data_IF_821808375686
#
_entry.id   IF_821808375686
#
_cell.length_a   1.000
_cell.length_b   1.000
_cell.length_c   1.000
_cell.angle_alpha   90.00
_cell.angle_beta   90.00
_cell.angle_gamma   90.00
#
_symmetry.space_group_name_H-M   'P 1'
#
loop_
_entity.id
_entity.type
_entity.pdbx_description
1 polymer ?
#
# COMPACT_ATOMS: atom_id res chain seq x y z
N UNK A 1 -20.85 -20.61 -1.94
CA UNK A 1 -20.21 -19.84 -1.15
C UNK A 1 -20.57 -18.00 -1.81
N UNK A 2 -20.81 -17.35 -1.37
CA UNK A 2 -20.64 -16.24 -1.87
C UNK A 2 -19.85 -15.22 -1.54
N UNK A 3 -19.70 -14.57 -2.73
CA UNK A 3 -18.22 -13.72 -2.38
C UNK A 3 -18.48 -12.48 -1.76
N UNK A 4 -18.04 -12.21 -0.80
CA UNK A 4 -17.46 -11.24 0.29
C UNK A 4 -16.91 -10.06 -0.65
N UNK A 5 -15.86 -10.23 -1.39
CA UNK A 5 -15.14 -8.74 -1.91
C UNK A 5 -15.28 -9.77 -3.72
N UNK A 6 -15.65 -8.58 -4.73
CA UNK A 6 -15.29 -8.73 -6.01
C UNK A 6 -15.05 -7.67 -6.52
N UNK A 7 -14.38 -7.77 -7.51
CA UNK A 7 -13.51 -7.08 -8.16
C UNK A 7 -13.56 -6.90 -9.85
N UNK A 8 -14.06 -6.25 -10.47
CA UNK A 8 -13.72 -6.48 -11.92
C UNK A 8 -13.36 -5.28 -12.87
N UNK A 9 -12.63 -5.28 -13.41
CA UNK A 9 -11.47 -4.17 -14.56
C UNK A 9 -10.56 -3.49 -13.28
N UNK A 10 -9.83 -3.61 -12.57
CA UNK A 10 -9.31 -2.84 -11.59
C UNK A 10 -8.04 -2.55 -12.45
N UNK A 11 -8.16 -0.65 -12.86
CA UNK A 11 -6.47 -0.52 -13.06
C UNK A 11 -6.62 1.24 -12.09
N UNK A 12 -4.82 0.61 -11.94
CA UNK A 12 -4.41 1.83 -10.77
C UNK A 12 -2.89 2.39 -11.77
N UNK A 13 -2.35 3.53 -11.65
CA UNK A 13 -1.71 3.88 -12.39
C UNK A 13 -0.78 4.93 -11.59
N UNK A 14 0.72 4.92 -11.19
CA UNK A 14 0.76 6.43 -10.80
C UNK A 14 1.31 7.18 -11.66
N UNK A 15 0.53 8.78 -11.61
CA UNK A 15 0.47 9.38 -12.87
C UNK A 15 0.55 9.21 -13.80
N UNK A 16 1.59 8.99 -15.03
CA UNK A 16 1.33 8.40 -16.18
C UNK A 16 1.84 6.88 -16.26
N UNK A 17 2.34 6.42 -15.30
CA UNK A 17 2.67 4.85 -15.39
C UNK A 17 1.50 4.05 -14.91
N UNK A 18 1.10 3.06 -15.79
CA UNK A 18 0.11 2.20 -15.49
C UNK A 18 0.92 0.86 -14.65
N UNK A 19 -0.14 0.34 -13.37
CA UNK A 19 0.82 -0.31 -12.42
C UNK A 19 0.03 -2.00 -12.63
N UNK A 20 -1.62 -1.29 -12.64
CA UNK A 20 -2.58 -2.38 -12.68
C UNK A 20 -3.58 -2.35 -14.09
N UNK A 21 -3.64 -3.62 -14.37
CA UNK A 21 -4.17 -3.36 -15.82
C UNK A 21 -5.62 -4.67 -16.06
N UNK A 22 -6.48 -3.81 -15.41
CA UNK A 22 -8.11 -4.62 -15.64
C UNK A 22 -8.00 -6.41 -14.36
N UNK A 23 -7.69 -5.77 -13.90
CA UNK A 23 -7.50 -7.11 -13.09
C UNK A 23 -8.86 -7.53 -12.41
N UNK A 24 -9.08 -8.97 -12.12
CA UNK A 24 -10.52 -9.37 -12.11
C UNK A 24 -10.16 -10.65 -11.05
N UNK A 25 -10.42 -10.18 -9.51
CA UNK A 25 -10.66 -11.45 -8.70
C UNK A 25 -11.74 -11.06 -7.57
N UNK A 26 -12.10 -12.09 -7.09
CA UNK A 26 -13.14 -12.57 -6.15
C UNK A 26 -12.72 -12.99 -4.83
N UNK A 27 -12.91 -12.71 -3.56
CA UNK A 27 -13.18 -13.52 -2.49
C UNK A 27 -14.69 -14.38 -1.74
N UNK A 28 -14.28 -15.23 -1.31
CA UNK A 28 -15.42 -16.13 -1.07
C UNK A 28 -15.44 -15.44 0.67
N UNK A 29 -16.46 -15.74 1.32
CA UNK A 29 -16.68 -15.86 2.48
C UNK A 29 -16.00 -16.47 3.13
N UNK A 30 -15.14 -16.11 4.23
CA UNK A 30 -13.76 -16.89 4.83
C UNK A 30 -12.75 -17.98 4.29
N UNK A 31 -12.77 -17.30 2.75
CA UNK A 31 -11.54 -17.91 2.02
C UNK A 31 -10.40 -17.01 2.33
N UNK A 32 -9.10 -17.78 2.36
CA UNK A 32 -7.76 -16.88 2.33
C UNK A 32 -7.40 -17.25 1.10
N UNK A 33 -7.13 -15.72 0.22
CA UNK A 33 -6.86 -15.80 -1.49
C UNK A 33 -5.44 -15.34 -1.14
N UNK A 34 -4.34 -16.13 -1.90
CA UNK A 34 -3.25 -16.18 -1.96
C UNK A 34 -2.92 -14.92 -3.41
N UNK A 35 -2.26 -14.15 -3.37
CA UNK A 35 -1.82 -13.50 -4.76
C UNK A 35 -0.11 -13.14 -4.89
N UNK A 36 0.62 -14.46 -5.69
CA UNK A 36 1.85 -14.78 -5.86
C UNK A 36 2.62 -13.91 -6.97
N UNK A 37 3.60 -12.82 -6.97
CA UNK A 37 4.48 -12.85 -8.18
C UNK A 37 5.74 -12.13 -7.67
N UNK A 38 6.60 -11.58 -8.59
CA UNK A 38 7.97 -11.14 -7.96
C UNK A 38 7.60 -9.64 -7.43
N UNK A 39 8.63 -8.83 -7.04
CA UNK A 39 8.91 -7.92 -6.57
C UNK A 39 8.76 -6.99 -8.17
N UNK A 40 7.70 -5.69 -7.63
CA UNK A 40 7.68 -5.42 -8.60
C UNK A 40 6.54 -5.41 -9.75
N UNK A 41 5.73 -6.44 -9.50
CA UNK A 41 4.66 -6.95 -10.39
C UNK A 41 3.19 -6.72 -9.80
N UNK A 42 3.23 -5.56 -9.08
CA UNK A 42 2.11 -4.54 -9.05
C UNK A 42 1.47 -5.28 -7.64
N UNK A 43 1.76 -6.34 -6.69
CA UNK A 43 1.25 -6.50 -5.53
C UNK A 43 1.08 -5.59 -4.44
N UNK A 44 1.47 -4.39 -3.70
CA UNK A 44 1.39 -3.97 -3.15
C UNK A 44 0.26 -2.74 -3.49
N UNK A 45 0.26 -2.29 -5.01
CA UNK A 45 -0.58 -1.55 -5.52
C UNK A 45 -1.82 -2.15 -5.93
N UNK A 46 -2.04 -2.95 -5.93
CA UNK A 46 -3.31 -4.28 -5.93
C UNK A 46 -4.27 -3.88 -4.11
N UNK A 47 -3.03 -4.39 -3.56
CA UNK A 47 -3.78 -4.07 -1.66
C UNK A 47 -3.91 -2.29 -1.77
N UNK A 48 -3.17 -1.69 -1.89
CA UNK A 48 -3.28 -0.02 -1.75
C UNK A 48 -4.59 0.80 -2.37
N UNK A 49 -5.45 -0.08 -3.76
CA UNK A 49 -6.08 0.11 -4.89
C UNK A 49 -7.26 -0.65 -4.24
N UNK A 50 -7.61 -2.03 -3.19
CA UNK A 50 -8.30 -2.21 -2.52
C UNK A 50 -8.81 -1.79 -1.58
N UNK A 51 -7.71 -0.68 -1.09
CA UNK A 51 -8.05 -0.14 0.44
C UNK A 51 -7.97 1.57 -0.22
N UNK A 52 -7.95 1.46 -1.25
CA UNK A 52 -8.53 3.22 -1.71
C UNK A 52 -7.41 3.79 -0.67
N UNK A 53 -6.45 3.43 -0.87
CA UNK A 53 -5.06 4.66 -0.95
C UNK A 53 -4.93 5.52 -2.00
N UNK A 54 -4.22 4.35 -2.71
CA UNK A 54 -4.28 5.25 -4.42
C UNK A 54 -5.83 5.43 -4.94
N UNK A 55 -5.65 6.17 -6.16
CA UNK A 55 -6.48 6.09 -7.29
C UNK A 55 -6.86 4.97 -8.22
N UNK A 56 -7.91 4.57 -8.60
CA UNK A 56 -8.23 3.41 -9.17
C UNK A 56 -9.45 3.27 -9.59
N UNK A 57 -9.44 2.63 -10.89
CA UNK A 57 -10.86 2.58 -11.72
C UNK A 57 -10.83 1.36 -11.51
N UNK A 58 -12.32 1.02 -11.65
CA UNK A 58 -12.92 -0.30 -11.74
C UNK A 58 -14.43 -0.56 -12.99
N UNK A 59 -14.59 -1.85 -13.27
CA UNK A 59 -15.74 -1.58 -13.59
C UNK A 59 -16.88 -2.18 -12.36
N UNK A 60 -16.99 -3.04 -11.44
CA UNK A 60 -17.25 -3.24 -10.31
C UNK A 60 -16.12 -3.39 -9.11
N UNK A 61 -16.79 -2.58 -7.58
CA UNK A 61 -15.68 -3.13 -7.01
C UNK A 61 -16.86 -3.01 -5.54
N UNK A 62 -16.85 -4.38 -5.04
CA UNK A 62 -18.24 -4.62 -3.99
C UNK A 62 -17.19 -5.38 -2.90
N UNK A 63 -17.75 -4.74 -1.59
CA UNK A 63 -17.07 -5.53 -0.34
C UNK A 63 -18.70 -5.59 0.01
N UNK A 64 -19.26 -6.83 0.73
CA UNK A 64 -20.17 -7.46 1.66
C UNK A 64 -21.60 -6.71 0.94
N UNK A 65 -21.47 -6.38 -0.87
CA UNK A 65 -22.79 -6.16 -1.10
C UNK A 65 -22.57 -4.29 -0.85
N UNK A 66 -21.52 -3.69 -0.87
CA UNK A 66 -21.30 -2.05 -0.76
C UNK A 66 -20.75 -1.93 -1.85
N UNK A 67 -21.03 -0.87 -2.59
CA UNK A 67 -19.61 -0.31 -3.65
C UNK A 67 -18.96 0.43 -2.81
N UNK A 68 -17.44 0.13 -3.31
CA UNK A 68 -16.25 0.22 -2.54
C UNK A 68 -15.90 1.77 -3.43
N UNK A 69 -16.53 2.17 -4.72
CA UNK A 69 -15.64 3.08 -6.20
C UNK A 69 -15.75 4.45 -5.56
N UNK A 70 -16.37 4.85 -4.75
CA UNK A 70 -16.36 6.31 -4.28
C UNK A 70 -16.28 6.26 -2.72
N UNK A 71 -15.47 5.25 -2.14
CA UNK A 71 -15.02 5.20 -0.45
C UNK A 71 -13.34 5.28 -0.57
N UNK A 72 -13.22 6.55 0.12
CA UNK A 72 -12.35 6.67 0.87
C UNK A 72 -11.75 5.37 1.51
N UNK A 73 -9.92 5.31 1.69
CA UNK A 73 -9.41 4.34 2.99
C UNK A 73 -10.18 4.08 4.51
N UNK A 74 -10.36 5.03 4.73
CA UNK A 74 -11.47 5.62 6.20
C UNK A 74 -12.53 5.03 5.92
N UNK A 75 -13.20 5.19 5.26
CA UNK A 75 -15.09 4.44 4.81
C UNK A 75 -14.67 2.66 4.88
N UNK A 76 -13.72 2.30 4.13
CA UNK A 76 -13.32 0.98 3.66
C UNK A 76 -12.93 0.61 4.76
N UNK A 77 -12.15 0.73 5.68
CA UNK A 77 -11.83 0.64 7.24
C UNK A 77 -12.98 0.51 7.93
N UNK A 78 -14.04 1.15 8.10
CA UNK A 78 -15.21 1.11 8.99
C UNK A 78 -16.18 0.45 8.44
N UNK A 79 -16.24 -0.29 7.40
CA UNK A 79 -17.17 -1.09 6.58
C UNK A 79 -16.26 -2.72 7.16
N UNK A 80 -15.38 -2.71 7.50
CA UNK A 80 -14.66 -4.16 8.03
C UNK A 80 -13.58 -4.53 7.27
N UNK A 81 -12.79 -3.90 6.46
CA UNK A 81 -11.44 -3.83 5.72
C UNK A 81 -10.33 -3.61 6.57
N UNK A 82 -9.36 -4.37 6.80
CA UNK A 82 -8.05 -4.30 7.35
C UNK A 82 -6.77 -4.25 7.19
N UNK A 83 -5.99 -3.67 6.79
CA UNK A 83 -4.81 -3.22 6.28
C UNK A 83 -3.55 -3.55 6.85
N UNK A 84 -2.40 -4.50 6.49
CA UNK A 84 -1.30 -4.28 7.34
C UNK A 84 -0.69 -4.39 5.87
N UNK A 85 0.37 -3.26 5.91
CA UNK A 85 1.14 -2.52 4.84
C UNK A 85 2.28 -2.90 5.00
N UNK A 86 3.01 -3.74 3.70
CA UNK A 86 4.72 -3.77 3.35
C UNK A 86 5.30 -2.38 4.93
N UNK A 87 6.13 -3.40 5.60
CA UNK A 87 6.90 -2.51 6.58
C UNK A 87 6.06 -2.50 8.02
N UNK A 88 4.96 -2.82 8.01
CA UNK A 88 4.52 -3.03 9.49
C UNK A 88 3.37 -1.46 9.59
N UNK A 89 3.95 -0.95 9.44
CA UNK A 89 2.97 0.24 9.91
C UNK A 89 2.65 0.76 11.19
N UNK A 90 3.81 0.46 11.92
CA UNK A 90 3.53 0.67 13.58
C UNK A 90 3.52 2.10 13.77
N UNK A 91 3.31 2.52 14.80
CA UNK A 91 3.91 3.75 15.30
C UNK A 91 5.26 3.19 16.40
N UNK A 92 6.41 3.85 16.33
CA UNK A 92 7.44 2.94 16.98
C UNK A 92 7.59 4.16 17.90
N UNK A 93 7.36 5.30 17.36
CA UNK A 93 7.39 6.11 19.51
C UNK A 93 6.12 6.03 20.23
N UNK A 94 5.07 5.19 19.87
CA UNK A 94 4.25 4.64 20.50
C UNK A 94 4.49 3.14 21.75
N UNK A 95 3.54 3.04 22.66
CA UNK A 95 4.25 1.99 23.24
C UNK A 95 3.43 0.67 22.67
N UNK A 96 3.86 -0.69 22.73
CA UNK A 96 2.78 -1.66 22.25
C UNK A 96 0.78 -1.47 22.41
N UNK A 97 0.79 -0.83 23.81
CA UNK A 97 -0.77 -0.68 24.22
C UNK A 97 -1.27 0.30 23.32
N UNK A 98 -0.47 1.49 23.06
CA UNK A 98 -0.95 2.80 22.47
C UNK A 98 -1.01 2.46 20.96
N UNK A 99 -0.07 1.92 20.54
CA UNK A 99 -0.32 1.50 19.03
C UNK A 99 -1.87 0.41 18.69
N UNK A 100 -2.27 -0.79 19.89
CA UNK A 100 -3.53 -1.21 20.01
C UNK A 100 -4.06 -0.20 20.10
N UNK A 101 -4.22 0.72 20.62
CA UNK A 101 -5.43 1.79 20.63
C UNK A 101 -5.47 2.28 19.93
N UNK A 102 -4.54 2.47 19.08
CA UNK A 102 -4.78 2.97 17.71
C UNK A 102 -5.69 2.57 16.56
N UNK A 103 -5.69 1.33 16.62
CA UNK A 103 -6.50 0.24 15.89
C UNK A 103 -7.61 0.33 16.05
N UNK A 104 -8.38 0.56 17.54
CA UNK A 104 -9.43 0.95 18.34
C UNK A 104 -10.32 1.99 17.58
N UNK A 105 -9.38 3.35 17.68
CA UNK A 105 -9.99 4.64 17.82
C UNK A 105 -10.64 5.33 16.55
N UNK A 106 -11.13 4.41 15.56
CA UNK A 106 -12.05 4.40 14.57
C UNK A 106 -13.43 3.92 14.82
N UNK A 107 -13.47 3.55 15.65
CA UNK A 107 -14.30 2.14 16.20
C UNK A 107 -15.21 2.58 17.05
N UNK A 108 -16.58 2.23 17.42
CA UNK A 108 -17.41 3.01 18.35
C UNK A 108 -16.87 0.79 19.31
N UNK A 109 -15.96 0.95 20.10
CA UNK A 109 -15.18 0.18 20.82
C UNK A 109 -15.35 0.72 21.76
N UNK A 110 -15.62 -0.75 22.82
CA UNK A 110 -14.66 -0.51 24.34
C UNK A 110 -13.47 -0.70 24.37
N UNK A 111 -12.66 0.35 24.66
CA UNK A 111 -10.89 0.07 24.42
C UNK A 111 -10.21 -1.07 25.44
N UNK A 112 -10.96 -1.06 26.50
CA UNK A 112 -10.32 -2.24 27.30
C UNK A 112 -10.60 -3.45 26.87
N UNK A 113 -12.10 -3.83 26.40
CA UNK A 113 -12.57 -5.19 26.03
C UNK A 113 -11.58 -5.64 24.81
N UNK A 114 -11.22 -4.60 23.85
CA UNK A 114 -10.74 -5.07 22.49
C UNK A 114 -9.32 -5.47 23.28
N UNK A 115 -8.60 -4.27 23.84
CA UNK A 115 -7.45 -5.03 23.72
C UNK A 115 -6.89 -6.42 24.58
N UNK A 116 -7.85 -6.57 25.58
CA UNK A 116 -7.78 -7.59 25.99
C UNK A 116 -8.24 -8.67 25.42
N UNK A 117 -8.95 -8.90 24.33
CA UNK A 117 -9.85 -9.80 23.17
C UNK A 117 -8.76 -9.83 22.52
N UNK A 118 -7.50 -8.88 21.55
CA UNK A 118 -7.09 -8.79 20.92
C UNK A 118 -5.80 -10.15 21.53
N UNK A 119 -5.16 -9.69 22.88
CA UNK A 119 -4.17 -10.38 23.39
C UNK A 119 -4.08 -11.69 23.33
N UNK A 120 -5.28 -12.48 23.53
CA UNK A 120 -5.53 -13.82 23.53
C UNK A 120 -4.79 -14.38 22.60
N UNK A 121 -5.04 -13.32 21.58
CA UNK A 121 -4.19 -14.09 19.77
C UNK A 121 -3.41 -13.98 20.33
N UNK A 122 -2.61 -13.02 20.62
CA UNK A 122 -1.15 -12.36 20.26
C UNK A 122 -0.40 -12.17 21.98
N UNK A 123 -0.25 -13.60 22.83
CA UNK A 123 -0.55 -13.54 23.88
C UNK A 123 1.71 -12.67 24.64
N UNK A 124 2.37 -12.94 23.43
CA UNK A 124 3.48 -12.21 23.34
C UNK A 124 3.60 -10.71 23.56
N UNK A 125 2.59 -10.56 23.07
CA UNK A 125 2.51 -8.71 23.05
C UNK A 125 2.20 -8.22 24.78
N UNK A 126 1.64 -8.88 25.49
CA UNK A 126 0.65 -8.89 27.04
C UNK A 126 2.13 -8.80 27.85
N UNK A 127 3.53 -9.19 27.60
CA UNK A 127 4.75 -8.53 28.04
C UNK A 127 5.24 -7.73 27.64
N UNK A 128 5.19 -6.85 26.81
CA UNK A 128 5.47 -5.80 25.43
C UNK A 128 4.89 -4.77 25.94
N UNK A 129 3.65 -5.00 26.39
CA UNK A 129 2.54 -3.54 26.59
C UNK A 129 3.27 -2.21 26.84
N UNK A 130 4.23 -1.78 27.63
CA UNK A 130 4.67 -0.86 27.95
C UNK A 130 5.88 -0.54 27.01
N UNK A 131 6.49 -1.60 26.03
CA UNK A 131 7.33 -0.77 25.44
C UNK A 131 7.07 -0.52 23.89
N UNK A 132 7.85 0.59 23.78
CA UNK A 132 7.71 1.27 22.26
C UNK A 132 8.19 0.15 20.83
N UNK A 133 6.93 0.55 20.19
CA UNK A 133 6.95 -0.12 19.29
C UNK A 133 8.35 -0.05 18.25
N UNK A 134 8.77 0.53 18.69
CA UNK A 134 10.59 0.92 17.43
C UNK A 134 11.45 0.10 18.62
N UNK A 135 11.37 -0.37 20.00
CA UNK A 135 11.95 -1.01 20.60
C UNK A 135 12.18 -2.87 20.49
N UNK A 136 10.96 -3.30 19.93
CA UNK A 136 10.29 -4.69 19.26
C UNK A 136 11.46 -5.07 18.31
N UNK A 137 11.46 -6.32 18.37
CA UNK A 137 12.07 -7.26 17.18
C UNK A 137 11.42 -6.76 15.89
N UNK A 138 11.64 -7.43 14.79
CA UNK A 138 11.06 -7.07 13.45
C UNK A 138 9.95 -8.25 13.83
N UNK A 139 9.95 -9.55 14.32
CA UNK A 139 9.22 -10.51 14.53
C UNK A 139 7.46 -9.95 15.55
N UNK A 140 8.17 -9.25 16.39
CA UNK A 140 7.04 -8.78 17.46
C UNK A 140 6.37 -7.65 16.67
N UNK A 141 7.40 -6.51 15.96
CA UNK A 141 6.50 -5.52 15.28
C UNK A 141 5.64 -6.56 14.67
N UNK A 142 5.49 -7.34 13.53
CA UNK A 142 4.61 -7.59 12.50
C UNK A 142 3.79 -7.98 13.51
N UNK A 143 3.44 -8.93 14.88
CA UNK A 143 2.76 -9.33 15.20
C UNK A 143 2.12 -8.32 16.46
N UNK A 144 2.53 -7.38 16.18
CA UNK A 144 1.74 -5.78 16.51
C UNK A 144 1.13 -4.99 15.77
N UNK A 145 1.17 -5.24 14.49
CA UNK A 145 1.17 -4.28 13.02
C UNK A 145 -0.47 -5.14 12.71
N UNK A 146 -0.54 -7.06 13.13
CA UNK A 146 -1.31 -7.61 12.55
C UNK A 146 -2.38 -7.81 14.31
N UNK A 147 -2.20 -7.55 14.99
CA UNK A 147 -3.32 -7.81 16.49
C UNK A 147 -3.93 -5.86 16.79
N UNK A 148 -2.76 -5.15 15.96
CA UNK A 148 -4.17 -3.83 15.83
C UNK A 148 -4.67 -3.58 14.46
N UNK A 149 -4.56 -4.44 13.48
CA UNK A 149 -5.61 -4.68 12.35
C UNK A 149 -6.47 -4.86 12.90
N UNK A 150 -6.34 -6.49 13.52
CA UNK A 150 -7.55 -7.22 13.66
C UNK A 150 -7.89 -6.56 15.16
N UNK A 151 -7.76 -5.74 15.95
CA UNK A 151 -8.65 -5.62 17.20
C UNK A 151 -9.71 -4.43 17.06
N UNK A 152 -9.91 -4.22 15.49
CA UNK A 152 -11.24 -3.60 15.38
C UNK A 152 -12.15 -4.82 14.75
N UNK A 153 -11.95 -5.99 14.66
CA UNK A 153 -12.46 -7.44 14.51
C UNK A 153 -12.74 -7.23 12.79
N UNK A 154 -12.38 -7.05 11.59
CA UNK A 154 -12.28 -6.63 10.52
C UNK A 154 -13.37 -8.60 10.02
N UNK A 155 -14.08 -8.14 8.69
CA UNK A 155 -14.29 -9.49 8.05
C UNK A 155 -13.34 -9.51 6.72
N UNK A 156 -12.44 -8.79 6.49
CA UNK A 156 -11.83 -9.15 5.35
C UNK A 156 -10.22 -8.29 5.84
N UNK A 157 -9.02 -9.01 5.91
CA UNK A 157 -8.03 -8.23 6.03
C UNK A 157 -6.74 -8.29 4.55
N UNK A 158 -6.20 -7.47 4.15
CA UNK A 158 -5.05 -7.06 3.23
C UNK A 158 -4.04 -7.39 4.02
N UNK A 159 -3.31 -7.91 3.56
CA UNK A 159 -1.57 -8.43 3.94
C UNK A 159 -0.64 -8.37 2.90
N UNK A 160 0.44 -7.23 3.22
CA UNK A 160 1.31 -7.10 2.21
C UNK A 160 2.76 -7.58 2.48
N UNK A 161 3.43 -8.90 2.19
CA UNK A 161 4.76 -9.03 2.42
C UNK A 161 4.61 -9.72 4.21
N UNK A 162 3.93 -9.91 4.74
CA UNK A 162 4.14 -10.34 6.12
C UNK A 162 5.26 -10.63 6.59
N UNK A 163 6.07 -11.40 5.16
CA UNK A 163 6.85 -12.25 6.02
C UNK A 163 8.48 -11.47 5.93
N UNK A 164 8.39 -10.45 5.61
CA UNK A 164 9.38 -9.47 4.57
C UNK A 164 10.17 -9.57 5.77
N UNK A 165 11.45 -9.81 5.99
CA UNK A 165 12.60 -9.00 7.37
C UNK A 165 12.51 -10.16 8.42
N UNK A 166 11.64 -11.37 8.81
CA UNK A 166 11.27 -12.10 9.64
C UNK A 166 11.99 -13.42 10.08
N UNK A 167 12.15 -13.86 10.64
CA UNK A 167 12.52 -14.94 10.94
C UNK A 167 11.91 -16.11 11.01
N UNK A 168 12.02 -17.14 10.43
CA UNK A 168 11.25 -18.11 10.53
C UNK A 168 10.52 -18.86 11.42
N UNK A 169 10.96 -19.07 12.65
CA UNK A 169 10.23 -19.28 13.76
C UNK A 169 8.38 -18.53 14.06
N UNK A 170 8.81 -17.29 13.69
CA UNK A 170 7.54 -16.60 13.66
C UNK A 170 6.96 -16.91 12.53
N UNK A 171 7.74 -16.67 11.24
CA UNK A 171 6.90 -16.84 10.32
C UNK A 171 5.47 -18.02 10.16
N UNK A 172 5.95 -19.80 10.79
CA UNK A 172 5.34 -20.44 11.18
C UNK A 172 4.26 -20.16 12.58
N UNK A 173 4.43 -19.25 13.79
CA UNK A 173 3.72 -18.42 14.15
C UNK A 173 2.68 -17.42 13.19
N UNK A 174 2.72 -16.86 12.93
CA UNK A 174 2.15 -16.11 11.86
C UNK A 174 0.88 -16.93 10.99
N UNK A 175 1.58 -17.98 10.17
CA UNK A 175 1.06 -18.83 9.80
C UNK A 175 -0.14 -19.91 10.71
N UNK A 176 0.37 -20.38 11.40
CA UNK A 176 -0.39 -20.87 12.82
C UNK A 176 -1.96 -19.80 13.07
N UNK A 177 -1.61 -18.45 13.86
CA UNK A 177 -2.21 -17.45 14.04
C UNK A 177 -3.47 -17.11 13.25
N UNK A 178 -2.88 -17.30 11.97
CA UNK A 178 -3.93 -16.26 10.73
C UNK A 178 -4.70 -17.87 10.76
N UNK A 179 -4.24 -18.69 10.08
CA UNK A 179 -5.41 -20.16 10.27
C UNK A 179 -6.35 -20.46 11.15
N UNK A 180 -6.23 -20.44 12.69
CA UNK A 180 -6.52 -20.31 13.77
C UNK A 180 -7.69 -19.48 14.24
N UNK A 181 -7.24 -17.93 13.48
CA UNK A 181 -8.32 -16.77 13.41
C UNK A 181 -9.49 -16.85 12.36
N UNK A 182 -8.58 -17.77 10.93
CA UNK A 182 -9.75 -17.70 10.36
C UNK A 182 -10.87 -19.01 10.56
N UNK A 183 -10.40 -20.04 10.94
CA UNK A 183 -11.24 -21.35 11.06
C UNK A 183 -12.19 -20.71 12.30
N UNK A 184 -11.47 -19.87 13.42
CA UNK A 184 -12.72 -19.63 14.50
C UNK A 184 -13.08 -18.34 14.19
N UNK A 185 -13.29 -16.95 13.21
CA UNK A 185 -13.86 -16.38 13.42
C UNK A 185 -14.52 -15.97 11.86
N UNK A 186 -14.46 -17.21 10.72
CA UNK A 186 -14.49 -17.13 9.35
C UNK A 186 -14.24 -16.07 8.64
N UNK A 187 -13.13 -15.07 9.27
CA UNK A 187 -12.28 -13.82 8.58
C UNK A 187 -11.42 -14.16 7.22
N UNK A 188 -12.02 -13.29 6.04
CA UNK A 188 -11.47 -13.44 4.72
C UNK A 188 -10.23 -13.10 4.81
N UNK A 189 -9.44 -13.50 4.11
CA UNK A 189 -7.82 -13.03 3.79
C UNK A 189 -7.70 -12.86 2.21
N UNK A 190 -6.92 -11.73 2.52
CA UNK A 190 -5.99 -11.46 0.60
C UNK A 190 -4.97 -11.20 1.10
N UNK A 191 -3.43 -12.02 0.66
CA UNK A 191 -2.65 -11.58 1.07
C UNK A 191 -1.71 -11.66 -0.44
N UNK A 192 -1.27 -10.95 -0.55
CA UNK A 192 0.35 -10.78 -1.29
C UNK A 192 1.74 -10.98 -0.65
N UNK A 193 2.60 -12.21 -1.73
CA UNK A 193 3.51 -12.94 -1.35
C UNK A 193 4.46 -12.59 -2.41
N UNK A 194 5.57 -12.97 -2.30
CA UNK A 194 6.66 -13.55 -3.24
C UNK A 194 6.95 -14.89 -2.18
N UNK A 195 6.88 -15.03 -1.55
CA UNK A 195 7.35 -16.94 -0.56
C UNK A 195 6.29 -17.65 -0.83
N UNK A 196 6.73 -18.27 -1.72
CA UNK A 196 6.13 -19.41 -2.56
C UNK A 196 5.60 -20.98 -1.19
N UNK A 197 6.53 -20.94 -0.12
CA UNK A 197 6.22 -21.55 1.07
C UNK A 197 5.25 -20.97 1.89
N UNK A 198 5.37 -19.70 2.11
CA UNK A 198 4.65 -19.28 3.07
C UNK A 198 3.04 -19.10 2.28
N UNK A 199 2.51 -18.70 1.04
CA UNK A 199 1.43 -18.32 0.81
C UNK A 199 0.86 -20.08 0.27
N UNK A 200 1.52 -20.74 0.05
CA UNK A 200 0.62 -22.39 0.02
C UNK A 200 0.35 -23.13 0.88
N UNK A 201 1.26 -22.76 2.20
CA UNK A 201 0.92 -22.90 3.55
C UNK A 201 -0.62 -22.58 4.26
N UNK A 202 -0.78 -21.01 3.22
CA UNK A 202 -2.14 -20.69 4.16
C UNK A 202 -3.22 -20.50 3.45
N UNK A 203 -2.98 -20.21 1.71
CA UNK A 203 -4.04 -19.91 1.00
C UNK A 203 -4.96 -21.51 0.76
N UNK A 204 -6.29 -20.89 0.52
CA UNK A 204 -7.35 -21.93 -0.08
C UNK A 204 -6.88 -22.04 -1.81
N UNK A 205 -6.75 -20.66 -2.62
CA UNK A 205 -6.49 -20.24 -3.77
C UNK A 205 -5.25 -19.67 -3.92
N UNK A 206 -4.50 -19.64 -4.98
CA UNK A 206 -3.37 -18.64 -5.10
C UNK A 206 -3.70 -18.23 -6.80
N UNK A 207 -4.00 -17.28 -6.72
CA UNK A 207 -3.87 -15.96 -7.91
C UNK A 207 -1.97 -16.09 -8.35
N UNK A 208 -1.91 -15.75 -9.48
CA UNK A 208 -0.22 -15.05 -10.04
C UNK A 208 -0.43 -14.07 -10.56
N UNK A 209 0.09 -12.98 -10.00
CA UNK A 209 0.62 -11.57 -10.65
C UNK A 209 1.48 -11.46 -11.69
N UNK A 210 1.37 -11.08 -12.59
CA UNK A 210 2.90 -10.32 -13.74
C UNK A 210 2.60 -9.15 -14.37
N UNK A 211 3.07 -8.14 -14.31
CA UNK A 211 3.49 -7.26 -14.75
C UNK A 211 1.70 -6.34 -14.96
N UNK A 212 1.22 -6.37 -13.56
CA UNK A 212 0.00 -5.57 -13.14
C UNK A 212 -1.54 -6.47 -13.87
N UNK A 213 -1.04 -7.70 -14.22
CA UNK A 213 -2.13 -8.84 -15.03
C UNK A 213 -2.33 -9.96 -14.12
N UNK A 214 -3.32 -10.37 -13.73
CA UNK A 214 -3.33 -12.34 -13.50
C UNK A 214 -3.01 -12.89 -14.33
N UNK A 215 -2.25 -13.63 -14.81
CA UNK A 215 -1.59 -14.60 -15.76
C UNK A 215 -2.17 -15.98 -14.89
N UNK A 216 -2.77 -16.48 -13.58
CA UNK A 216 -3.22 -17.97 -13.99
C UNK A 216 -4.11 -17.84 -12.06
N UNK A 217 -4.08 -18.97 -11.58
CA UNK A 217 -4.82 -19.36 -10.95
C UNK A 217 -4.98 -20.65 -10.78
N UNK A 218 -4.57 -21.29 -9.52
CA UNK A 218 -4.29 -22.53 -8.52
C UNK A 218 -4.95 -22.85 -7.71
N UNK A 219 -5.40 -23.99 -7.80
CA UNK A 219 -6.12 -24.37 -5.94
C UNK A 219 -5.04 -24.33 -5.40
N UNK A 220 -5.16 -24.21 -3.85
CA UNK A 220 -4.30 -24.59 -2.59
C UNK A 220 -3.57 -26.21 -2.99
N UNK A 221 -4.32 -27.11 -3.08
CA UNK A 221 -4.05 -28.58 -3.21
C UNK A 221 -2.76 -28.24 -4.38
N UNK A 222 -3.17 -27.45 -5.82
CA UNK A 222 -1.98 -27.53 -6.48
C UNK A 222 -1.30 -26.78 -6.68
N UNK A 223 -1.30 -25.95 -5.42
CA UNK A 223 -0.27 -24.66 -5.20
C UNK A 223 0.95 -25.43 -4.42
N UNK A 224 0.39 -26.60 -3.65
CA UNK A 224 1.53 -27.52 -2.91
C UNK A 224 2.37 -28.61 -4.35
N UNK A 225 1.75 -28.43 -5.83
CA UNK A 225 3.06 -28.77 -6.05
C UNK A 225 3.88 -27.69 -7.33
N UNK A 226 5.35 -27.69 -6.34
CA UNK A 226 6.12 -26.35 -6.80
C UNK A 226 6.19 -26.39 -8.67
N UNK A 227 6.14 -27.69 -9.15
CA UNK A 227 6.41 -27.84 -10.73
C UNK A 227 5.86 -27.27 -11.56
N UNK A 228 4.38 -27.02 -11.14
CA UNK A 228 3.42 -26.07 -11.89
C UNK A 228 3.96 -24.71 -11.84
N UNK A 229 4.14 -24.14 -10.54
CA UNK A 229 4.58 -22.68 -10.09
C UNK A 229 5.68 -22.32 -10.43
N UNK A 230 6.66 -23.04 -10.42
CA UNK A 230 7.82 -22.44 -11.68
C UNK A 230 7.82 -22.76 -13.09
N UNK A 231 7.17 -23.31 -13.31
CA UNK A 231 6.64 -23.26 -14.90
C UNK A 231 5.53 -21.69 -15.14
N UNK A 232 5.15 -21.27 -14.45
CA UNK A 232 4.14 -20.38 -14.35
C UNK A 232 4.68 -18.67 -14.13
N UNK A 233 6.35 -19.05 -12.85
CA UNK A 233 6.60 -18.23 -12.29
C UNK A 233 8.09 -17.96 -13.37
N UNK A 234 8.36 -18.83 -14.01
CA UNK A 234 9.55 -18.84 -14.53
C UNK A 234 11.22 -18.98 -13.34
N UNK A 235 10.35 -19.64 -11.86
CA UNK A 235 11.39 -19.42 -10.82
C UNK A 235 12.39 -20.62 -10.87
N UNK A 236 12.33 -21.93 -12.32
CA UNK A 236 13.21 -23.08 -12.02
C UNK A 236 14.15 -23.38 -13.25
N UNK A 237 14.61 -22.15 -14.26
CA UNK A 237 15.59 -22.90 -15.23
C UNK A 237 15.86 -21.30 -15.63
N UNK A 238 17.76 -21.42 -15.12
CA UNK A 238 18.37 -20.75 -16.54
C UNK A 238 18.85 -21.31 -17.16
N UNK A 239 18.27 -21.67 -18.41
CA UNK A 239 18.47 -21.81 -19.68
C UNK A 239 17.50 -21.58 -20.64
N UNK A 240 17.82 -20.86 -21.54
CA UNK A 240 16.87 -20.39 -22.20
C UNK A 240 16.16 -21.33 -23.68
N UNK A 241 15.10 -20.86 -23.52
CA UNK A 241 14.07 -21.50 -24.66
C UNK A 241 12.57 -20.74 -24.83
N UNK A 242 12.15 -19.74 -25.18
CA UNK A 242 10.59 -18.92 -25.49
C UNK A 242 9.89 -20.73 -25.16
N UNK A 243 9.34 -20.62 -24.55
CA UNK A 243 8.04 -21.95 -24.56
C UNK A 243 6.93 -21.44 -24.94
N UNK A 244 6.26 -21.62 -25.90
CA UNK A 244 4.38 -21.50 -26.27
C UNK A 244 3.83 -21.84 -24.83
N UNK A 245 2.99 -19.82 -24.70
CA UNK A 245 2.00 -20.77 -23.78
C UNK A 245 0.92 -21.74 -23.96
N UNK A 246 0.70 -22.51 -23.56
CA UNK A 246 -0.08 -24.15 -23.39
C UNK A 246 -1.25 -23.49 -23.46
N UNK A 247 -2.41 -23.88 -24.64
CA UNK A 247 -3.46 -23.91 -24.77
C UNK A 247 -4.42 -24.33 -24.07
N UNK A 248 -4.68 -24.08 -22.53
CA UNK A 248 -5.55 -24.58 -21.82
C UNK A 248 -6.79 -23.61 -21.16
N UNK A 249 -6.94 -21.95 -21.75
CA UNK A 249 -8.89 -20.99 -21.37
C UNK A 249 -8.98 -20.59 -23.05
N UNK A 250 -9.62 -21.36 -23.36
CA UNK A 250 -10.49 -20.98 -24.18
C UNK A 250 -11.80 -21.71 -24.45
N UNK A 251 -12.77 -21.05 -23.21
CA UNK A 251 -14.09 -21.13 -23.80
C UNK A 251 -14.87 -20.54 -23.00
N UNK A 252 -14.35 -19.04 -23.83
CA UNK A 252 -15.59 -17.57 -23.59
C UNK A 252 -16.11 -17.61 -25.22
N UNK A 253 -16.74 -17.70 -25.54
CA UNK A 253 -17.54 -17.15 -26.46
C UNK A 253 -17.78 -15.96 -26.96
N UNK A 254 -17.39 -15.40 -27.62
CA UNK A 254 -17.39 -13.50 -27.60
C UNK A 254 -18.85 -13.83 -28.64
N UNK A 255 -19.40 -13.09 -27.70
CA UNK A 255 -20.69 -12.45 -28.50
C UNK A 255 -20.57 -10.95 -29.23
N UNK A 256 -21.06 -11.21 -30.86
CA UNK A 256 -20.72 -10.32 -31.91
C UNK A 256 -21.57 -8.72 -31.35
N UNK A 257 -20.87 -8.21 -31.46
CA UNK A 257 -21.40 -6.68 -32.35
C UNK A 257 -21.54 -5.44 -31.71
N UNK A 258 -20.58 -4.55 -31.29
CA UNK A 258 -21.03 -2.95 -31.84
C UNK A 258 -19.93 -2.65 -32.45
N UNK A 259 -19.49 -1.98 -33.32
CA UNK A 259 -19.14 -1.24 -34.13
C UNK A 259 -19.53 0.06 -33.93
N UNK A 260 -18.59 0.78 -33.32
CA UNK A 260 -18.37 2.30 -33.80
C UNK A 260 -17.25 3.07 -33.98
N UNK A 261 -17.57 3.55 -35.32
CA UNK A 261 -16.87 4.39 -35.85
C UNK A 261 -16.43 5.53 -35.51
N UNK A 262 -15.56 6.06 -34.91
CA UNK A 262 -15.14 7.82 -34.28
C UNK A 262 -14.00 8.24 -35.46
N UNK A 263 -14.22 8.59 -36.74
CA UNK A 263 -13.56 9.38 -37.12
C UNK A 263 -12.90 10.34 -36.26
N UNK A 264 -11.74 10.62 -36.15
CA UNK A 264 -10.39 11.63 -35.73
C UNK A 264 -10.11 12.63 -36.89
N UNK A 265 -11.09 13.27 -36.79
CA UNK A 265 -10.64 14.77 -37.82
C UNK A 265 -11.87 15.52 -37.03
N UNK A 266 -11.18 16.50 -35.87
CA UNK A 266 -11.79 18.24 -35.62
C UNK A 266 -11.20 18.32 -34.20
N UNK A 267 -10.12 19.00 -34.34
CA UNK A 267 -9.67 19.81 -32.68
C UNK A 267 -8.27 20.24 -33.14
N UNK A 268 -7.84 20.90 -33.93
CA UNK A 268 -6.76 21.85 -34.28
C UNK A 268 -7.62 22.96 -34.98
N UNK A 269 -7.73 23.94 -33.81
CA UNK A 269 -7.42 25.61 -33.62
C UNK A 269 -8.05 26.21 -32.61
N UNK A 270 -6.95 26.42 -32.14
CA UNK A 270 -6.72 27.61 -31.65
C UNK A 270 -5.20 28.21 -31.34
N UNK A 271 -4.76 28.89 -32.31
CA UNK A 271 -3.77 29.28 -31.95
C UNK A 271 -3.44 30.98 -30.63
N UNK A 272 -3.13 30.47 -30.06
CA UNK A 272 -1.87 31.89 -29.23
C UNK A 272 -0.62 31.61 -29.28
N UNK A 273 -0.40 33.12 -30.24
CA UNK A 273 1.15 32.85 -30.84
C UNK A 273 1.49 33.42 -29.43
N UNK A 274 2.88 33.40 -29.08
CA UNK A 274 3.79 33.72 -27.65
C UNK A 274 4.70 34.32 -28.80
N UNK A 275 5.05 35.52 -28.32
CA UNK A 275 6.03 36.51 -28.65
C UNK A 275 6.82 36.75 -27.98
N UNK A 276 8.39 36.25 -27.90
CA UNK A 276 9.61 36.51 -26.94
C UNK A 276 9.95 37.43 -26.86
N UNK A 277 9.73 38.38 -25.63
CA UNK A 277 9.93 39.33 -25.15
C UNK A 277 11.57 39.19 -24.79
N UNK A 278 12.65 39.80 -24.95
CA UNK A 278 14.58 39.94 -24.54
C UNK A 278 14.18 40.08 -23.35
N UNK A 279 14.61 39.68 -22.35
CA UNK A 279 15.37 39.73 -20.64
C UNK A 279 16.74 40.34 -21.05
N UNK A 280 16.51 41.20 -20.76
CA UNK A 280 18.25 41.99 -20.93
C UNK A 280 18.69 41.07 -19.69
N UNK A 281 20.31 40.91 -19.73
CA UNK A 281 20.73 40.27 -18.82
C UNK A 281 21.69 41.49 -18.02
N UNK A 282 21.01 42.17 -16.71
CA UNK A 282 21.76 42.67 -16.09
C UNK A 282 20.05 43.33 -15.06
N UNK A 283 20.17 42.31 -13.81
CA UNK A 283 19.47 42.79 -12.69
C UNK A 283 19.89 41.54 -11.91
N UNK A 284 20.20 42.56 -11.11
CA UNK A 284 20.52 41.49 -9.53
C UNK A 284 19.42 41.19 -8.76
N UNK A 285 18.80 39.81 -8.70
CA UNK A 285 17.25 39.38 -8.47
C UNK A 285 17.21 39.85 -6.85
N UNK A 286 15.93 40.80 -6.46
CA UNK A 286 15.89 41.24 -5.09
C UNK A 286 16.44 40.23 -3.91
N UNK A 287 16.98 40.35 -2.92
CA UNK A 287 17.25 39.15 -1.73
C UNK A 287 15.42 38.91 -1.76
N UNK A 288 15.53 37.71 -2.45
CA UNK A 288 14.47 36.89 -1.79
C UNK A 288 14.00 36.84 -0.20
N UNK A 289 13.35 37.76 0.26
CA UNK A 289 12.90 37.54 1.99
C UNK A 289 12.96 36.04 2.03
N UNK A 290 14.17 35.55 2.66
CA UNK A 290 13.78 34.01 3.18
C UNK A 290 12.64 33.60 3.78
N UNK A 291 11.26 33.34 3.14
CA UNK A 291 10.38 32.83 3.88
C UNK A 291 10.90 31.66 4.72
N UNK A 292 10.83 32.02 5.84
CA UNK A 292 10.92 30.98 7.25
C UNK A 292 9.69 30.07 6.84
N UNK A 293 10.03 28.85 5.68
CA UNK A 293 9.31 27.74 5.89
C UNK A 293 10.02 26.66 6.49
N UNK A 294 9.04 25.71 7.30
CA UNK A 294 9.21 24.86 8.00
C UNK A 294 9.19 24.76 9.59
N UNK A 295 8.84 25.72 10.63
CA UNK A 295 8.58 25.22 11.48
C UNK A 295 7.32 24.45 11.34
N UNK A 296 7.56 23.28 12.10
CA UNK A 296 6.60 22.18 12.17
C UNK A 296 5.58 22.83 12.99
N UNK A 297 4.46 23.45 12.56
CA UNK A 297 3.92 24.40 13.83
C UNK A 297 3.02 23.43 14.76
N UNK A 298 2.56 23.65 16.27
CA UNK A 298 2.47 22.50 16.81
C UNK A 298 0.78 23.09 16.63
N UNK A 299 0.39 21.79 16.63
CA UNK A 299 -1.66 21.91 16.39
C UNK A 299 -2.04 22.21 17.41
N UNK A 300 -2.90 23.32 17.55
CA UNK A 300 -3.81 23.39 18.40
C UNK A 300 -5.04 22.35 18.26
N UNK A 301 -6.07 22.23 19.82
CA UNK A 301 -6.54 21.30 20.23
C UNK A 301 -7.88 21.15 18.88
N UNK A 302 -8.08 22.26 18.47
CA UNK A 302 -9.31 22.90 17.56
C UNK A 302 -9.10 22.02 15.81
N UNK A 303 -7.58 22.01 15.65
CA UNK A 303 -7.23 21.61 14.98
C UNK A 303 -7.02 20.14 14.58
N UNK A 304 -6.52 19.40 15.77
CA UNK A 304 -7.06 17.98 15.77
C UNK A 304 -8.06 17.68 15.56
N UNK A 305 -9.30 18.36 16.62
CA UNK A 305 -10.41 17.62 16.44
C UNK A 305 -10.71 17.60 14.92
N UNK A 306 -10.21 18.85 13.83
CA UNK A 306 -10.44 18.79 12.73
C UNK A 306 -9.91 17.57 11.44
N UNK A 307 -8.58 17.23 12.51
CA UNK A 307 -7.83 16.06 11.90
C UNK A 307 -8.97 14.66 11.85
N UNK A 308 -9.30 15.17 13.50
CA UNK A 308 -10.07 13.49 14.41
C UNK A 308 -11.30 13.01 13.15
N UNK A 309 -11.23 14.53 12.98
CA UNK A 309 -12.95 14.15 11.96
C UNK A 309 -13.11 14.22 10.78
N UNK A 310 -11.72 14.08 10.30
CA UNK A 310 -11.49 14.17 8.86
C UNK A 310 -11.57 12.61 8.63
N UNK A 311 -10.50 12.20 9.37
CA UNK A 311 -10.52 10.26 9.81
C UNK A 311 -11.26 9.85 9.52
N UNK A 312 -12.37 10.35 10.36
CA UNK A 312 -13.79 10.04 10.61
C UNK A 312 -13.31 9.01 12.04
N UNK A 313 -12.51 9.44 13.09
CA UNK A 313 -12.42 8.91 14.34
C UNK A 313 -13.15 9.74 15.25
N UNK A 314 -13.72 8.51 16.15
CA UNK A 314 -14.39 9.28 17.56
C UNK A 314 -13.24 9.01 18.54
N UNK A 315 -13.14 10.77 19.42
CA UNK A 315 -12.16 11.11 20.41
C UNK A 315 -12.55 12.11 21.21
N UNK A 316 -12.32 11.69 22.31
CA UNK A 316 -12.79 12.72 23.20
C UNK A 316 -11.69 13.97 23.59
N UNK A 317 -12.04 14.64 24.01
CA UNK A 317 -10.58 15.59 23.97
C UNK A 317 -9.64 15.54 24.89
N UNK A 318 -10.25 15.04 25.95
CA UNK A 318 -8.84 14.72 26.65
C UNK A 318 -7.87 13.54 26.19
N UNK A 319 -8.66 12.80 25.84
CA UNK A 319 -7.65 11.04 24.40
C UNK A 319 -6.86 11.92 23.49
N UNK A 320 -7.70 13.41 22.36
CA UNK A 320 -6.53 14.25 21.91
C UNK A 320 -5.46 14.91 22.61
N UNK A 321 -6.24 15.32 23.70
CA UNK A 321 -4.49 15.97 24.33
C UNK A 321 -3.62 14.69 24.94
N UNK A 322 -3.85 13.79 25.00
CA UNK A 322 -2.98 12.62 25.35
C UNK A 322 -2.27 12.32 24.24
N UNK A 323 -2.70 12.45 22.96
CA UNK A 323 -2.40 12.23 21.61
C UNK A 323 -1.32 13.43 21.41
N UNK A 324 -1.63 14.39 21.76
CA UNK A 324 -0.61 16.06 21.96
C UNK A 324 0.53 15.70 22.62
N UNK A 325 0.85 15.05 23.54
CA UNK A 325 1.17 15.46 24.86
C UNK A 325 2.52 14.02 23.87
N UNK A 326 2.52 13.16 23.58
CA UNK A 326 3.16 12.16 22.71
C UNK A 326 3.19 12.79 21.68
N UNK A 327 2.68 13.63 20.87
CA UNK A 327 3.80 13.75 19.54
C UNK A 327 4.73 15.42 20.28
N UNK A 328 4.38 15.91 21.24
CA UNK A 328 5.30 16.60 22.00
C UNK A 328 7.03 16.37 21.32
N UNK A 329 7.52 15.19 21.69
CA UNK A 329 9.17 15.06 21.75
C UNK A 329 9.22 14.62 20.66
N UNK A 330 8.54 14.40 19.32
CA UNK A 330 8.53 14.64 17.70
C UNK A 330 8.38 16.28 17.28
N UNK A 331 7.81 16.83 18.00
CA UNK A 331 7.60 17.98 17.86
C UNK A 331 9.24 18.80 17.79
N UNK A 332 9.59 18.98 19.16
CA UNK A 332 11.03 19.31 20.02
C UNK A 332 12.07 18.61 18.78
N UNK A 333 11.95 17.84 18.45
CA UNK A 333 12.35 17.40 17.63
C UNK A 333 12.70 18.01 16.58
N UNK A 334 11.89 18.23 15.81
CA UNK A 334 11.69 19.21 14.77
C UNK A 334 12.43 20.68 14.83
N UNK A 335 11.80 21.31 16.29
CA UNK A 335 12.14 22.51 16.54
C UNK A 335 14.02 22.48 16.72
N UNK A 336 14.73 21.47 17.24
CA UNK A 336 15.86 21.20 17.28
C UNK A 336 16.93 21.02 16.27
N UNK A 337 15.70 20.31 14.99
CA UNK A 337 16.19 20.43 13.71
C UNK A 337 16.53 21.78 12.98
N UNK A 338 15.57 22.72 12.96
CA UNK A 338 15.46 24.38 11.91
C UNK A 338 16.20 24.79 13.13
N UNK A 339 16.72 24.43 14.14
CA UNK A 339 17.90 25.42 15.00
C UNK A 339 19.13 25.31 14.79
N UNK A 340 19.09 24.27 13.65
CA UNK A 340 20.92 24.04 13.12
C UNK A 340 20.79 24.35 12.11
N UNK A 341 22.49 25.26 11.68
CA UNK A 341 22.87 25.86 10.65
C UNK A 341 22.79 24.43 9.88
N UNK A 342 22.17 25.22 8.64
CA UNK A 342 22.41 25.11 7.56
C UNK A 342 23.89 24.75 6.90
N UNK A 343 24.12 23.32 6.40
CA UNK A 343 25.35 22.90 6.21
C UNK A 343 25.37 22.48 4.34
N UNK A 344 25.47 23.70 4.33
CA UNK A 344 25.58 23.39 2.40
C UNK A 344 26.86 23.14 2.55
N UNK A 345 27.76 22.83 1.66
CA UNK A 345 29.10 21.98 1.88
C UNK A 345 29.50 23.21 0.14
N UNK A 346 30.26 23.44 0.47
CA UNK A 346 31.09 24.63 -0.30
C UNK A 346 31.00 24.00 -1.58
N UNK A 347 30.48 24.85 -2.72
CA UNK A 347 30.57 24.03 -3.98
C UNK A 347 31.88 24.01 -4.41
N UNK A 348 32.66 23.41 -4.68
CA UNK A 348 33.92 23.74 -5.03
C UNK A 348 34.06 23.85 -6.26
N UNK A 349 33.27 23.19 -7.24
CA UNK A 349 32.70 23.43 -8.53
C UNK A 349 31.25 24.31 -9.01
N UNK A 350 32.04 25.82 -9.13
CA UNK A 350 30.28 25.96 -9.86
C UNK A 350 30.17 25.24 -10.85
N UNK A 351 28.83 25.01 -10.94
CA UNK A 351 27.91 24.30 -12.13
C UNK A 351 27.84 25.74 -13.33
N UNK A 352 28.82 25.67 -14.14
CA UNK A 352 28.15 26.36 -15.55
C UNK A 352 27.27 25.73 -16.32
N UNK A 353 26.48 26.66 -16.57
CA UNK A 353 25.35 26.76 -17.31
C UNK A 353 25.66 25.38 -18.27
N UNK A 354 25.19 24.43 -18.53
CA UNK A 354 24.42 23.24 -19.33
C UNK A 354 25.14 23.51 -20.74
N UNK A 355 26.02 23.28 -21.41
CA UNK A 355 25.85 23.33 -23.46
C UNK A 355 24.84 22.44 -23.60
N UNK A 356 24.04 22.78 -24.67
CA UNK A 356 23.66 21.92 -25.62
C UNK A 356 24.33 21.40 -26.57
N UNK A 357 25.47 20.36 -27.14
CA UNK A 357 25.45 20.66 -28.30
C UNK A 357 25.03 19.84 -29.76
N UNK A 358 25.45 20.90 -30.49
CA UNK A 358 24.64 21.05 -31.98
C UNK A 358 24.44 18.93 -32.50
N UNK A 359 23.73 19.04 -33.92
CA UNK A 359 23.54 17.48 -33.98
C UNK A 359 25.23 16.78 -34.14
N UNK A 360 26.22 17.75 -35.26
CA UNK A 360 27.21 17.49 -35.79
C UNK A 360 28.27 16.79 -34.24
N UNK A 361 28.08 18.01 -33.49
CA UNK A 361 28.55 17.57 -31.82
C UNK A 361 28.32 16.50 -31.12
N UNK A 362 26.98 16.18 -31.15
CA UNK A 362 26.31 14.77 -30.69
C UNK A 362 25.89 14.16 -31.32
N UNK A 363 26.75 13.02 -32.70
CA UNK A 363 26.08 12.61 -33.47
C UNK A 363 25.36 11.10 -32.92
N UNK A 364 25.46 10.53 -31.84
CA UNK A 364 24.93 9.53 -30.90
C UNK A 364 23.58 10.14 -30.26
N UNK A 365 23.28 11.15 -29.98
CA UNK A 365 22.30 12.08 -29.08
C UNK A 365 21.91 11.45 -28.22
N UNK A 366 23.37 11.60 -27.06
CA UNK A 366 23.67 11.21 -25.81
C UNK A 366 23.68 12.27 -25.04
N UNK A 367 23.53 12.66 -23.98
CA UNK A 367 23.15 13.72 -22.70
C UNK A 367 24.36 14.05 -22.62
N UNK A 368 24.95 15.14 -21.96
CA UNK A 368 26.16 15.22 -21.13
C UNK A 368 25.61 15.79 -19.99
N UNK A 369 25.65 15.47 -18.94
CA UNK A 369 25.01 16.27 -17.55
C UNK A 369 26.10 16.63 -17.41
#
# INVERSE_FOLDING_TARGET
>A
MSAILRVQGLSASYGRVPVLNGINLDVNDGEILGVLGHNGMGKTTLLKALMGIIPATSIQMVFDGEDLSLLKSSGRGRLGIGYVPQGRGIFPTLSVLDNLRMGVAAHDMDEIDAVERVLVDFPRLERLLDRDGGALSGGEQQLLALARCLISEPELILLDEPTEGIQPSIIDEIIELLQQLNKRTGISIVLVEQSLDFITALSDRVMLIQKGSIVGEISGSEASNSALIEEFTGFGSSGGAEKSIPTFLTTATPSKGVQANVTLESALDNGRQYSPERVQPNATPPLIERISYMTVQRPTLSQMQDVVTELGMSMSDSRIMEFMDVMQGTLDAYDLVDSLPDYLPPVLYPRTAGYRPTGEENPMNAWYV
#
